data_IF_428250633350
#
_entry.id   IF_428250633350
#
_cell.length_a   1.000
_cell.length_b   1.000
_cell.length_c   1.000
_cell.angle_alpha   90.00
_cell.angle_beta   90.00
_cell.angle_gamma   90.00
#
_symmetry.space_group_name_H-M   'P 1'
#
loop_
_entity.id
_entity.type
_entity.pdbx_description
1 polymer ?
#
# COMPACT_ATOMS: atom_id res chain seq x y z
N UNK A 1 12.57 -1.55 6.07
CA UNK A 1 11.48 -2.27 6.80
C UNK A 1 11.92 -3.55 6.35
N UNK A 2 12.93 -3.90 7.77
CA UNK A 2 12.87 -5.45 7.78
C UNK A 2 12.18 -5.72 9.07
N UNK A 3 11.16 -6.70 8.38
CA UNK A 3 10.05 -7.41 9.41
C UNK A 3 10.87 -8.12 10.63
N UNK A 4 11.90 -7.62 11.25
CA UNK A 4 12.61 -7.83 12.71
C UNK A 4 11.76 -7.48 13.27
N UNK A 5 11.00 -6.41 13.59
CA UNK A 5 9.90 -6.55 14.91
C UNK A 5 8.77 -7.46 15.06
N UNK A 6 8.93 -8.35 15.56
CA UNK A 6 7.83 -9.11 16.07
C UNK A 6 6.40 -8.83 16.24
N UNK A 7 5.88 -8.94 14.78
CA UNK A 7 4.47 -8.50 14.08
C UNK A 7 3.37 -8.98 15.40
N UNK A 8 2.89 -8.84 16.04
CA UNK A 8 2.06 -8.94 17.47
C UNK A 8 0.60 -8.70 17.16
N UNK A 9 0.27 -9.86 16.47
CA UNK A 9 -1.77 -9.75 17.04
C UNK A 9 -2.15 -9.95 18.41
N UNK A 10 -2.75 -9.13 18.91
CA UNK A 10 -3.16 -9.53 19.91
C UNK A 10 -4.97 -9.81 20.18
N UNK A 11 -5.77 -10.77 20.27
CA UNK A 11 -7.03 -10.85 20.26
C UNK A 11 -7.61 -10.75 21.78
N UNK A 12 -8.36 -9.62 22.52
CA UNK A 12 -8.85 -9.96 23.56
C UNK A 12 -10.80 -9.86 23.86
N UNK A 13 -10.79 -11.12 24.23
CA UNK A 13 -12.58 -11.00 24.40
C UNK A 13 -12.96 -10.89 26.09
N UNK A 14 -13.69 -10.14 26.03
CA UNK A 14 -14.17 -10.13 27.57
C UNK A 14 -14.86 -11.59 28.00
N UNK A 15 -15.06 -11.86 29.14
CA UNK A 15 -15.74 -13.50 29.71
C UNK A 15 -17.12 -13.15 29.56
N UNK A 16 -17.87 -13.64 28.65
CA UNK A 16 -19.12 -14.83 28.96
C UNK A 16 -18.70 -15.95 29.33
N UNK A 17 -19.28 -16.81 30.37
CA UNK A 17 -18.82 -18.05 30.69
C UNK A 17 -19.23 -19.09 29.83
N UNK A 18 -19.63 -19.11 29.16
CA UNK A 18 -20.85 -19.98 28.08
C UNK A 18 -20.21 -19.87 26.48
N UNK A 19 -19.26 -18.42 26.39
CA UNK A 19 -18.72 -18.26 25.16
C UNK A 19 -17.34 -18.64 25.04
N UNK A 20 -16.63 -18.03 26.12
CA UNK A 20 -14.96 -18.85 26.47
C UNK A 20 -14.98 -20.14 26.99
N UNK A 21 -15.90 -21.47 27.58
CA UNK A 21 -15.35 -22.43 27.73
C UNK A 21 -15.77 -23.16 26.39
N UNK A 22 -17.01 -22.86 25.27
CA UNK A 22 -16.23 -23.33 24.05
C UNK A 22 -15.02 -22.57 22.84
N UNK A 23 -14.69 -21.69 23.22
CA UNK A 23 -13.66 -20.93 22.23
C UNK A 23 -12.21 -21.96 23.09
N UNK A 24 -12.68 -22.07 24.45
CA UNK A 24 -11.18 -22.70 24.93
C UNK A 24 -10.92 -24.56 24.45
N UNK A 25 -12.39 -24.65 24.42
CA UNK A 25 -12.00 -26.73 24.00
C UNK A 25 -12.22 -26.47 21.93
N UNK A 26 -12.74 -25.45 21.33
CA UNK A 26 -12.41 -25.45 20.06
C UNK A 26 -10.84 -24.90 19.17
N UNK A 27 -10.52 -23.66 19.94
CA UNK A 27 -9.57 -23.10 19.71
C UNK A 27 -8.60 -23.34 20.52
N UNK A 28 -8.35 -24.44 21.50
CA UNK A 28 -7.00 -24.54 21.91
C UNK A 28 -5.63 -25.03 21.00
N UNK A 29 -5.68 -24.86 20.38
CA UNK A 29 -4.70 -24.95 19.22
C UNK A 29 -4.25 -23.75 18.45
N UNK A 30 -5.25 -22.54 18.73
CA UNK A 30 -5.23 -21.39 17.53
C UNK A 30 -4.04 -20.48 18.81
N UNK A 31 -2.45 -20.93 18.66
CA UNK A 31 -1.73 -19.66 19.12
C UNK A 31 -1.34 -19.58 20.64
N UNK A 32 -0.27 -18.87 20.95
CA UNK A 32 -0.55 -19.03 22.34
C UNK A 32 -1.18 -18.04 22.86
N UNK A 33 -2.35 -19.13 23.55
CA UNK A 33 -3.68 -18.57 24.18
C UNK A 33 -3.31 -17.88 25.60
N UNK A 34 -3.50 -17.35 26.34
CA UNK A 34 -3.54 -16.61 27.35
C UNK A 34 -4.81 -16.67 27.89
N UNK A 35 -5.47 -17.50 29.18
CA UNK A 35 -7.00 -16.84 29.95
C UNK A 35 -6.43 -16.44 31.57
N UNK A 36 -7.08 -15.37 31.42
CA UNK A 36 -7.35 -14.92 32.85
C UNK A 36 -8.37 -14.88 33.35
N UNK A 37 -8.57 -14.41 34.68
CA UNK A 37 -10.19 -14.50 35.11
C UNK A 37 -11.56 -13.51 34.44
N UNK A 38 -10.82 -12.67 33.60
CA UNK A 38 -11.87 -11.90 33.03
C UNK A 38 -11.96 -11.72 31.30
N UNK A 39 -10.48 -12.54 30.32
CA UNK A 39 -10.30 -12.23 29.25
C UNK A 39 -9.68 -13.49 29.04
N UNK A 40 -9.90 -13.74 27.32
CA UNK A 40 -9.06 -14.58 26.25
C UNK A 40 -8.44 -13.44 25.93
N UNK A 41 -7.38 -14.53 25.70
CA UNK A 41 -6.42 -13.12 24.53
C UNK A 41 -5.35 -14.19 23.66
N UNK A 42 -5.45 -14.13 22.15
CA UNK A 42 -4.59 -14.98 20.93
C UNK A 42 -3.80 -14.04 20.94
N UNK A 43 -2.40 -14.43 20.81
CA UNK A 43 -1.19 -13.67 20.22
C UNK A 43 -0.40 -14.57 19.08
N UNK A 44 -0.34 -14.39 17.89
CA UNK A 44 0.33 -14.50 16.77
C UNK A 44 1.63 -13.55 16.62
N UNK A 45 2.80 -14.21 16.22
CA UNK A 45 4.24 -13.73 15.51
C UNK A 45 4.86 -13.79 14.39
N UNK A 46 4.99 -12.53 13.84
CA UNK A 46 5.99 -12.65 12.73
C UNK A 46 4.91 -13.17 11.55
N UNK A 47 5.81 -14.47 11.19
CA UNK A 47 5.30 -15.13 10.25
C UNK A 47 4.60 -15.97 10.05
N UNK A 48 4.45 -16.51 11.69
CA UNK A 48 3.06 -17.25 12.37
C UNK A 48 1.89 -16.64 11.68
N UNK A 49 1.97 -15.08 11.68
CA UNK A 49 0.63 -14.16 11.37
C UNK A 49 0.03 -14.73 9.51
N UNK A 50 1.38 -14.85 8.94
CA UNK A 50 1.24 -15.08 7.44
C UNK A 50 0.37 -16.63 7.26
N UNK A 51 0.98 -17.46 8.14
CA UNK A 51 0.55 -19.13 7.72
C UNK A 51 -1.01 -19.28 8.46
N UNK A 52 -1.30 -18.36 9.61
CA UNK A 52 -2.83 -18.43 9.97
C UNK A 52 -3.77 -17.37 9.80
N UNK A 53 -3.41 -16.75 8.89
CA UNK A 53 -4.14 -15.39 8.70
C UNK A 53 -5.88 -15.94 8.49
N UNK A 54 -5.89 -17.19 7.62
CA UNK A 54 -7.25 -17.34 7.89
C UNK A 54 -7.92 -17.80 9.44
N UNK A 55 -7.05 -18.69 10.11
CA UNK A 55 -7.77 -18.62 11.48
C UNK A 55 -8.25 -17.48 12.27
N UNK A 56 -6.84 -16.42 12.10
CA UNK A 56 -7.53 -15.30 12.61
C UNK A 56 -8.63 -14.58 11.66
N UNK A 57 -9.24 -14.74 10.55
CA UNK A 57 -10.00 -14.09 9.99
C UNK A 57 -11.19 -14.77 10.30
N UNK A 58 -11.46 -16.30 10.81
CA UNK A 58 -12.36 -16.96 11.61
C UNK A 58 -12.38 -16.64 12.84
N UNK A 59 -11.92 -16.30 13.40
CA UNK A 59 -11.76 -16.19 14.93
C UNK A 59 -12.65 -14.52 14.84
N UNK A 60 -12.02 -13.52 13.93
CA UNK A 60 -12.66 -12.27 13.70
C UNK A 60 -14.82 -12.75 13.54
N UNK A 61 -14.58 -13.33 12.07
CA UNK A 61 -16.24 -13.66 11.75
C UNK A 61 -16.86 -14.77 13.33
N UNK A 62 -16.30 -14.70 13.79
CA UNK A 62 -16.63 -15.55 14.95
C UNK A 62 -17.02 -14.44 15.99
N UNK A 63 -16.08 -13.85 16.49
CA UNK A 63 -16.17 -13.06 17.82
C UNK A 63 -16.25 -12.02 17.25
N UNK A 64 -16.11 -10.86 16.04
CA UNK A 64 -15.92 -9.78 16.06
C UNK A 64 -17.10 -9.03 16.02
N UNK A 65 -18.30 -9.84 16.22
CA UNK A 65 -19.86 -8.64 16.47
C UNK A 65 -19.74 -9.02 18.03
N UNK A 66 -18.62 -9.17 19.02
CA UNK A 66 -19.21 -9.12 20.58
C UNK A 66 -18.38 -7.89 21.37
N UNK A 67 -19.44 -7.04 21.97
CA UNK A 67 -18.81 -5.52 22.26
C UNK A 67 -17.29 -5.58 23.52
N UNK A 68 -16.95 -6.73 23.50
CA UNK A 68 -16.19 -7.41 24.41
C UNK A 68 -15.07 -7.53 23.70
N UNK A 69 -15.05 -8.08 22.23
CA UNK A 69 -14.32 -8.22 21.41
C UNK A 69 -12.97 -6.91 21.14
N UNK A 70 -12.45 -7.00 21.15
CA UNK A 70 -10.97 -5.85 20.99
C UNK A 70 -9.55 -6.90 20.31
N UNK A 71 -9.26 -6.45 19.28
CA UNK A 71 -8.31 -6.68 18.67
C UNK A 71 -6.82 -5.68 18.53
N UNK A 72 -5.42 -5.74 18.68
CA UNK A 72 -4.62 -5.38 18.48
C UNK A 72 -3.57 -6.01 16.83
N UNK A 73 -2.78 -5.04 16.68
CA UNK A 73 -1.14 -5.42 16.12
C UNK A 73 -0.66 -4.46 16.20
N UNK A 74 0.59 -4.80 16.75
CA UNK A 74 1.55 -4.04 17.20
C UNK A 74 1.17 -3.00 17.52
N UNK A 75 -0.21 -3.30 19.08
CA UNK A 75 -0.35 -2.03 19.91
C UNK A 75 -1.08 -1.08 18.96
N UNK A 76 -1.31 -1.13 17.81
CA UNK A 76 -2.53 -0.71 17.23
C UNK A 76 -3.85 -0.90 17.47
N UNK A 77 -4.39 -0.80 17.70
CA UNK A 77 -6.32 -0.93 17.37
C UNK A 77 -6.50 -1.02 15.98
N UNK A 78 -7.22 -2.83 16.23
CA UNK A 78 -7.27 -2.92 14.77
C UNK A 78 -9.18 -2.62 14.82
N UNK A 79 -9.70 -2.69 13.39
CA UNK A 79 -10.87 -2.35 13.27
C UNK A 79 -11.53 -3.06 12.34
N UNK A 80 -12.54 -3.61 12.01
CA UNK A 80 -13.52 -4.38 10.64
C UNK A 80 -12.80 -4.31 9.20
N UNK A 81 -12.36 -3.01 9.12
CA UNK A 81 -11.47 -2.70 7.87
C UNK A 81 -10.24 -3.29 7.43
N UNK A 82 -9.49 -3.26 8.91
CA UNK A 82 -7.88 -4.19 9.12
C UNK A 82 -8.34 -5.41 8.24
N UNK A 83 -9.11 -5.82 9.31
CA UNK A 83 -9.38 -7.52 8.93
C UNK A 83 -10.16 -7.77 7.21
N UNK A 84 -10.68 -7.27 6.87
CA UNK A 84 -11.02 -7.12 5.25
C UNK A 84 -9.64 -7.08 4.72
N UNK A 85 -9.29 -6.21 4.83
CA UNK A 85 -7.71 -5.75 4.00
C UNK A 85 -6.58 -7.28 4.08
N UNK A 86 -6.72 -7.32 5.14
CA UNK A 86 -6.36 -8.87 5.42
C UNK A 86 -6.45 -10.22 4.63
N UNK A 87 -7.57 -9.91 4.77
CA UNK A 87 -8.69 -11.19 3.89
C UNK A 87 -8.16 -10.70 2.79
N UNK A 88 -8.45 -9.97 1.99
CA UNK A 88 -8.40 -9.36 0.67
C UNK A 88 -6.56 -9.25 -0.03
N UNK A 89 -5.95 -9.69 1.21
CA UNK A 89 -4.30 -9.29 0.67
C UNK A 89 -4.16 -10.98 0.63
N UNK A 90 -4.56 -12.13 1.73
CA UNK A 90 -4.87 -13.29 1.57
C UNK A 90 -4.88 -14.17 0.46
N UNK A 91 -6.01 -13.82 0.12
CA UNK A 91 -7.50 -13.75 -1.10
C UNK A 91 -6.80 -13.78 -2.73
N UNK A 92 -6.36 -12.41 -2.62
CA UNK A 92 -4.82 -12.57 -3.86
C UNK A 92 -3.62 -13.08 -3.42
N UNK A 93 -3.09 -13.52 -2.32
CA UNK A 93 -2.06 -15.01 -2.59
C UNK A 93 -2.13 -15.66 -3.25
N UNK A 94 -3.42 -16.51 -2.53
CA UNK A 94 -4.06 -17.89 -3.33
C UNK A 94 -4.62 -18.03 -4.24
N UNK A 95 -5.26 -16.58 -4.71
CA UNK A 95 -6.19 -16.78 -5.57
C UNK A 95 -5.38 -16.97 -7.54
N UNK A 96 -4.18 -16.24 -7.48
CA UNK A 96 -3.31 -15.86 -8.56
C UNK A 96 -2.50 -15.03 -7.95
N UNK A 97 -0.85 -15.00 -9.14
CA UNK A 97 0.18 -14.45 -8.34
C UNK A 97 -0.52 -12.86 -9.14
N UNK A 98 -0.52 -11.97 -7.86
CA UNK A 98 -0.70 -10.39 -7.73
C UNK A 98 -0.76 -9.97 -9.33
N UNK A 99 -1.18 -9.58 -10.44
CA UNK A 99 -1.16 -9.30 -11.54
C UNK A 99 -0.61 -8.05 -11.75
N UNK A 100 0.90 -7.66 -12.31
CA UNK A 100 1.05 -7.07 -11.83
C UNK A 100 1.43 -5.41 -12.40
N UNK A 101 0.27 -4.67 -11.97
CA UNK A 101 -0.19 -3.48 -12.86
C UNK A 101 0.21 -1.98 -11.83
N UNK A 102 1.05 -2.75 -10.70
CA UNK A 102 1.41 -1.57 -10.14
C UNK A 102 3.20 -1.79 -9.66
N UNK A 103 3.60 -1.03 -8.41
CA UNK A 103 4.78 -1.31 -7.62
C UNK A 103 4.79 -2.77 -7.04
N UNK A 104 4.05 -4.05 -7.57
CA UNK A 104 4.29 -5.31 -7.29
C UNK A 104 2.73 -5.71 -6.37
N UNK A 105 1.65 -5.19 -6.14
CA UNK A 105 0.79 -5.43 -4.84
C UNK A 105 -0.54 -4.86 -6.29
N UNK A 106 -1.72 -5.43 -6.04
CA UNK A 106 -2.65 -4.54 -7.07
C UNK A 106 -3.18 -3.81 -5.69
N UNK A 107 -3.37 -3.76 -4.60
CA UNK A 107 -3.64 -2.96 -3.70
C UNK A 107 -2.67 -1.91 -3.08
N UNK A 108 -1.86 -1.67 -3.93
CA UNK A 108 -1.10 -0.35 -3.68
C UNK A 108 -2.10 0.68 -5.21
N UNK A 109 -2.44 1.61 -4.77
CA UNK A 109 -3.02 2.44 -5.66
C UNK A 109 -2.85 3.88 -5.31
N UNK A 110 -2.05 3.99 -4.29
CA UNK A 110 -1.61 5.81 -3.84
C UNK A 110 -0.91 6.08 -5.17
N UNK A 111 0.13 5.34 -5.89
CA UNK A 111 0.66 6.16 -6.72
C UNK A 111 0.81 5.01 -7.93
N UNK A 112 0.17 5.56 -9.27
CA UNK A 112 0.66 4.34 -10.25
C UNK A 112 1.31 4.64 -11.09
N UNK A 113 2.31 3.67 -11.67
CA UNK A 113 3.04 3.63 -12.06
C UNK A 113 2.38 3.35 -13.88
N UNK A 114 1.16 2.55 -13.44
CA UNK A 114 0.54 2.32 -15.18
C UNK A 114 -0.86 2.73 -14.78
N UNK A 115 -1.63 2.90 -15.94
CA UNK A 115 -3.07 3.22 -15.78
C UNK A 115 -4.62 2.01 -15.94
N UNK A 116 -3.95 1.29 -14.61
CA UNK A 116 -5.44 0.02 -14.47
C UNK A 116 -6.73 0.67 -13.80
N UNK A 117 -6.67 1.66 -13.08
CA UNK A 117 -7.20 2.12 -12.68
C UNK A 117 -7.81 3.79 -12.63
N UNK A 118 -9.31 4.39 -12.98
CA UNK A 118 -9.45 6.00 -12.87
C UNK A 118 -8.89 6.87 -12.08
N UNK A 119 -9.24 6.95 -11.12
CA UNK A 119 -8.68 7.83 -9.37
C UNK A 119 -7.41 7.32 -8.66
N UNK A 120 -6.71 8.68 -9.17
CA UNK A 120 -4.97 8.35 -8.16
C UNK A 120 -3.81 8.95 -8.96
N UNK A 121 -3.21 9.32 -8.07
CA UNK A 121 -2.08 10.08 -8.78
C UNK A 121 -1.13 8.91 -9.53
N UNK A 122 -0.21 9.73 -10.83
CA UNK A 122 0.94 9.20 -10.91
C UNK A 122 2.03 9.77 -10.50
N UNK A 123 3.28 8.43 -10.63
CA UNK A 123 4.61 9.11 -9.93
C UNK A 123 5.11 9.93 -10.64
N UNK A 124 5.00 10.99 -11.54
CA UNK A 124 5.41 11.67 -12.31
C UNK A 124 4.99 13.51 -11.36
N UNK A 125 3.12 13.18 -11.22
CA UNK A 125 2.69 14.61 -10.86
C UNK A 125 3.86 14.48 -8.83
N UNK A 126 4.13 13.80 -8.49
CA UNK A 126 5.21 14.26 -7.28
C UNK A 126 6.67 14.77 -7.72
N UNK A 127 6.59 16.14 -7.40
CA UNK A 127 7.43 16.59 -8.20
C UNK A 127 7.60 18.16 -7.72
N UNK A 128 8.49 19.17 -8.44
CA UNK A 128 8.53 20.31 -8.16
C UNK A 128 9.04 20.97 -9.80
N UNK A 129 8.62 22.17 -10.11
CA UNK A 129 9.76 22.62 -10.95
C UNK A 129 10.76 23.55 -10.31
N UNK A 130 11.68 23.29 -11.46
CA UNK A 130 13.24 23.87 -11.45
C UNK A 130 13.89 24.57 -12.48
N UNK A 131 12.81 24.81 -13.30
CA UNK A 131 12.94 25.84 -14.31
C UNK A 131 11.87 25.59 -15.52
N UNK A 132 11.66 26.67 -16.22
CA UNK A 132 10.24 26.86 -17.19
C UNK A 132 10.08 25.22 -17.96
N UNK A 133 11.21 24.61 -18.11
CA UNK A 133 11.01 23.19 -19.05
C UNK A 133 11.95 22.15 -18.08
N UNK A 134 11.98 22.08 -17.00
CA UNK A 134 12.51 21.25 -15.97
C UNK A 134 11.32 20.81 -14.64
N UNK A 135 11.01 19.56 -15.03
CA UNK A 135 10.63 19.38 -13.62
C UNK A 135 11.19 18.35 -12.68
N UNK A 136 11.77 18.05 -11.74
CA UNK A 136 12.22 17.74 -10.64
C UNK A 136 11.15 16.58 -10.05
N UNK A 137 11.73 15.47 -10.12
CA UNK A 137 10.67 14.04 -9.27
C UNK A 137 11.15 14.15 -7.79
N UNK A 138 9.98 14.56 -7.05
CA UNK A 138 10.39 13.78 -5.20
C UNK A 138 9.93 12.11 -5.07
N UNK A 139 11.46 11.73 -5.35
CA UNK A 139 10.85 10.41 -5.53
C UNK A 139 10.85 9.78 -4.02
N UNK A 140 11.48 10.94 -2.94
CA UNK A 140 11.29 10.23 -1.70
C UNK A 140 9.75 10.31 -1.33
N UNK A 141 9.06 11.77 -1.70
CA UNK A 141 7.75 12.03 -1.54
C UNK A 141 6.84 10.33 -2.40
N UNK A 142 7.30 10.01 -3.30
CA UNK A 142 6.66 8.96 -3.43
C UNK A 142 6.82 7.80 -2.92
N UNK A 143 8.05 7.86 -1.97
CA UNK A 143 8.16 6.46 -1.15
C UNK A 143 7.20 6.94 0.21
N UNK A 144 7.21 8.10 0.75
CA UNK A 144 6.61 8.01 1.85
C UNK A 144 5.05 8.21 1.54
N UNK A 145 4.14 8.25 0.55
CA UNK A 145 2.55 8.15 0.48
C UNK A 145 2.92 6.49 -0.02
N UNK A 146 3.66 5.96 -0.69
CA UNK A 146 3.64 4.79 -0.40
C UNK A 146 3.73 3.71 0.76
N UNK A 147 4.77 4.14 1.57
CA UNK A 147 4.75 3.72 2.71
C UNK A 147 3.50 3.54 3.48
N UNK A 148 3.15 5.25 3.26
CA UNK A 148 1.32 5.14 3.92
C UNK A 148 0.79 3.86 3.94
N UNK A 149 0.10 4.06 2.64
CA UNK A 149 -0.64 3.19 2.32
C UNK A 149 -0.11 1.42 2.83
N UNK A 150 1.13 1.49 1.75
CA UNK A 150 1.86 0.23 2.39
C UNK A 150 1.37 -0.34 4.41
N UNK A 151 1.51 0.81 5.11
CA UNK A 151 0.72 0.62 6.46
C UNK A 151 -0.67 0.33 7.04
N UNK A 152 -1.04 1.53 5.82
CA UNK A 152 -2.93 1.64 5.91
C UNK A 152 -3.34 0.46 5.49
N UNK A 153 -2.82 -0.14 4.64
CA UNK A 153 -3.73 -1.38 4.03
C UNK A 153 -3.04 -2.92 4.02
N UNK A 154 -1.93 -2.55 5.45
CA UNK A 154 -1.95 -3.89 5.92
C UNK A 154 -0.73 -4.75 4.84
N UNK A 155 -0.13 -3.90 3.85
CA UNK A 155 0.12 -4.86 2.23
C UNK A 155 1.47 -5.83 2.83
N UNK A 156 2.38 -5.11 4.06
CA UNK A 156 3.73 -5.82 4.30
C UNK A 156 2.96 -7.59 4.72
N UNK A 157 1.88 -7.87 5.03
CA UNK A 157 1.40 -9.34 5.21
C UNK A 157 1.20 -10.09 3.87
N UNK A 158 1.29 -9.31 2.83
CA UNK A 158 1.61 -10.44 1.58
C UNK A 158 2.72 -10.82 1.57
N UNK A 159 2.94 -12.30 1.05
CA UNK A 159 3.79 -13.10 0.90
C UNK A 159 4.61 -12.56 -0.35
N UNK A 160 4.26 -12.37 -1.19
CA UNK A 160 4.78 -11.65 -2.22
C UNK A 160 5.01 -10.57 -2.29
N UNK A 161 4.37 -9.66 -1.40
CA UNK A 161 5.31 -8.36 -1.67
C UNK A 161 6.59 -8.35 -0.89
N UNK A 162 7.59 -6.69 -1.50
CA UNK A 162 8.63 -6.88 -1.43
C UNK A 162 8.74 -5.16 -1.08
N UNK A 163 9.46 -4.59 -0.17
CA UNK A 163 9.58 -3.06 0.32
C UNK A 163 10.69 -3.22 -0.94
N UNK A 164 11.72 -3.48 -0.50
CA UNK A 164 12.96 -3.66 -1.51
C UNK A 164 12.83 -3.33 -2.75
N UNK A 165 11.90 -4.36 -3.36
CA UNK A 165 11.01 -4.14 -4.49
C UNK A 165 10.86 -2.73 -4.84
N UNK A 166 9.84 -1.91 -4.25
CA UNK A 166 8.98 -0.59 -4.88
C UNK A 166 10.31 -0.29 -4.54
N UNK A 167 11.39 -0.26 -3.66
CA UNK A 167 12.41 1.11 -3.46
C UNK A 167 13.39 0.67 -4.73
N UNK A 168 13.44 -0.05 -5.26
CA UNK A 168 14.28 -0.41 -6.37
C UNK A 168 13.96 -0.13 -7.69
N UNK A 169 12.30 -0.01 -7.81
CA UNK A 169 11.72 0.68 -8.72
C UNK A 169 11.30 2.11 -8.78
N UNK A 170 11.47 2.80 -7.50
CA UNK A 170 11.46 3.96 -7.20
C UNK A 170 12.60 4.85 -7.90
N UNK A 171 13.85 3.48 -7.43
CA UNK A 171 15.22 4.13 -8.19
C UNK A 171 15.36 4.48 -9.27
N UNK A 172 14.82 3.54 -10.28
CA UNK A 172 14.91 3.64 -11.47
C UNK A 172 14.03 4.43 -12.24
N UNK A 173 13.01 5.30 -11.78
CA UNK A 173 12.36 6.93 -12.35
C UNK A 173 13.76 7.60 -12.56
N UNK A 174 12.99 8.41 -13.43
CA UNK A 174 13.95 9.64 -13.84
C UNK A 174 14.23 10.49 -12.61
N UNK A 175 15.20 11.19 -12.61
CA UNK A 175 15.37 12.35 -11.17
C UNK A 175 15.15 13.56 -11.84
N UNK A 176 14.62 13.74 -13.26
CA UNK A 176 13.98 14.96 -13.72
C UNK A 176 13.29 14.52 -15.44
N UNK A 177 12.49 15.22 -15.18
CA UNK A 177 11.65 15.54 -16.53
C UNK A 177 11.89 16.70 -17.48
N UNK A 178 12.07 16.32 -18.80
CA UNK A 178 12.47 17.86 -20.10
C UNK A 178 10.65 18.27 -20.37
N UNK A 179 10.46 19.22 -20.07
CA UNK A 179 8.82 18.66 -20.51
C UNK A 179 8.67 18.94 -22.10
N UNK A 180 9.67 20.03 -22.43
CA UNK A 180 9.49 19.86 -24.17
C UNK A 180 9.86 18.10 -24.94
N UNK A 181 10.40 17.73 -23.89
CA UNK A 181 10.17 16.01 -24.60
C UNK A 181 9.05 15.48 -24.18
N UNK A 182 8.20 15.48 -23.34
CA UNK A 182 6.83 15.54 -23.43
C UNK A 182 5.53 16.20 -23.57
N UNK A 183 5.18 16.50 -24.80
CA UNK A 183 4.48 17.52 -24.90
C UNK A 183 2.73 17.14 -25.15
N UNK A 184 2.31 16.28 -24.35
CA UNK A 184 1.25 15.37 -23.35
C UNK A 184 0.96 15.83 -21.83
N UNK A 185 2.25 16.57 -21.66
CA UNK A 185 2.45 17.02 -20.24
C UNK A 185 2.21 18.54 -19.84
N UNK A 186 1.75 19.04 -19.20
CA UNK A 186 1.36 20.76 -18.78
C UNK A 186 1.75 20.95 -17.61
N UNK A 187 1.20 21.97 -17.01
CA UNK A 187 1.70 22.47 -16.10
C UNK A 187 0.55 23.16 -15.58
N UNK A 188 0.00 22.93 -14.64
CA UNK A 188 -1.01 23.90 -13.52
C UNK A 188 -0.59 24.19 -12.76
N UNK A 189 -1.23 25.62 -12.00
CA UNK A 189 -1.01 26.31 -10.84
C UNK A 189 -1.90 25.88 -9.88
N UNK A 190 -1.89 25.43 -8.70
CA UNK A 190 -2.83 25.10 -7.93
C UNK A 190 -2.59 26.21 -7.00
N UNK A 191 -4.22 26.90 -6.87
CA UNK A 191 -4.94 27.97 -6.05
C UNK A 191 -3.66 29.40 -6.62
N UNK A 192 -4.91 30.38 -6.50
CA UNK A 192 -4.42 32.01 -7.04
C UNK A 192 -3.56 32.49 -5.72
N UNK A 193 -2.83 33.35 -6.62
CA UNK A 193 -1.92 34.22 -5.65
C UNK A 193 -1.98 34.37 -4.04
N UNK A 194 -1.53 34.01 -3.68
CA UNK A 194 -1.21 34.97 -2.22
C UNK A 194 -0.56 36.42 -2.53
N UNK A 195 -1.12 37.34 -1.54
CA UNK A 195 -0.93 38.80 -2.11
C UNK A 195 0.64 39.38 -3.01
N UNK A 196 1.51 37.99 -2.59
CA UNK A 196 3.17 38.69 -3.04
C UNK A 196 3.09 38.18 -4.61
N UNK A 197 2.45 37.54 -5.13
CA UNK A 197 2.43 37.38 -6.77
C UNK A 197 3.00 36.56 -6.78
N UNK A 198 3.66 35.71 -6.86
CA UNK A 198 4.07 34.25 -6.63
C UNK A 198 3.42 32.96 -6.45
N UNK A 199 3.18 31.79 -7.62
CA UNK A 199 2.54 30.74 -7.15
C UNK A 199 3.54 30.03 -6.12
N UNK A 200 2.01 29.44 -5.02
CA UNK A 200 3.03 28.59 -4.58
C UNK A 200 3.20 27.07 -4.34
N UNK A 201 2.80 26.66 -5.37
CA UNK A 201 2.82 25.37 -6.07
C UNK A 201 2.69 25.36 -7.18
N UNK A 202 3.18 24.57 -7.95
CA UNK A 202 3.24 23.83 -9.30
C UNK A 202 2.79 22.53 -9.81
N UNK A 203 1.96 22.14 -10.37
CA UNK A 203 1.30 20.73 -10.58
C UNK A 203 1.75 19.82 -11.85
N UNK A 204 2.21 18.97 -12.10
CA UNK A 204 2.59 18.33 -14.01
C UNK A 204 1.38 17.40 -13.65
N UNK A 205 0.64 17.61 -14.75
CA UNK A 205 -0.32 16.73 -15.67
C UNK A 205 -0.74 16.23 -16.64
N UNK A 206 -1.21 15.13 -17.15
CA UNK A 206 -1.31 15.10 -18.68
C UNK A 206 -2.27 16.12 -19.44
N UNK A 207 -2.28 16.71 -20.55
CA UNK A 207 -2.92 17.43 -21.34
C UNK A 207 -4.60 16.87 -21.61
N UNK A 208 -4.32 16.62 -21.73
CA UNK A 208 -5.54 15.66 -22.95
C UNK A 208 -6.40 14.46 -21.84
N UNK A 209 -7.51 14.22 -22.42
CA UNK A 209 -8.62 13.83 -21.56
C UNK A 209 -8.57 12.00 -21.48
N UNK A 210 -8.98 11.24 -21.01
CA UNK A 210 -8.95 10.31 -20.49
C UNK A 210 -8.49 8.65 -21.39
N UNK A 211 -8.85 8.97 -22.98
CA UNK A 211 -9.03 8.09 -24.15
C UNK A 211 -7.35 8.45 -24.89
N UNK A 212 -6.91 9.77 -24.70
CA UNK A 212 -5.59 10.03 -25.64
C UNK A 212 -4.46 9.72 -24.48
N UNK A 213 -4.51 9.90 -23.21
CA UNK A 213 -3.54 9.25 -22.04
C UNK A 213 -3.23 8.07 -22.65
N UNK A 214 -4.01 7.01 -22.24
CA UNK A 214 -3.91 5.68 -22.91
C UNK A 214 -3.11 5.71 -24.32
N UNK A 215 -3.15 6.46 -25.18
CA UNK A 215 -2.23 6.48 -26.69
C UNK A 215 -1.02 7.02 -26.28
N UNK A 216 -0.32 7.73 -25.79
CA UNK A 216 0.47 8.86 -25.18
C UNK A 216 1.25 7.79 -24.36
N UNK A 217 1.01 7.07 -23.35
CA UNK A 217 2.07 6.38 -22.20
C UNK A 217 2.43 5.01 -22.80
N UNK A 218 1.49 4.47 -24.16
CA UNK A 218 2.26 3.24 -24.82
C UNK A 218 3.75 3.94 -25.14
N UNK A 219 3.57 4.81 -25.95
CA UNK A 219 4.90 5.30 -26.67
C UNK A 219 6.08 6.23 -25.24
N UNK A 220 5.53 6.49 -24.03
CA UNK A 220 6.26 7.00 -23.05
C UNK A 220 7.05 5.63 -22.09
N UNK A 221 6.33 4.90 -21.99
CA UNK A 221 6.74 3.33 -21.50
C UNK A 221 7.59 2.70 -22.83
N UNK A 222 7.43 2.59 -23.94
CA UNK A 222 8.52 2.72 -24.52
C UNK A 222 9.75 3.16 -24.50
N UNK A 223 9.35 4.43 -24.42
CA UNK A 223 10.86 5.38 -24.34
C UNK A 223 11.16 4.85 -22.98
N UNK A 224 10.71 4.44 -21.79
CA UNK A 224 11.58 4.61 -20.81
C UNK A 224 11.94 3.01 -20.62
N UNK A 225 11.20 2.32 -21.11
CA UNK A 225 12.02 0.80 -20.84
C UNK A 225 13.11 0.62 -22.09
N UNK A 226 12.76 1.06 -23.25
CA UNK A 226 14.12 1.10 -24.29
C UNK A 226 15.17 1.73 -23.65
N UNK A 227 14.92 2.82 -23.05
CA UNK A 227 16.16 4.26 -22.33
C UNK A 227 17.04 3.13 -21.19
N UNK A 228 16.20 2.12 -20.86
CA UNK A 228 16.32 0.81 -19.60
C UNK A 228 17.02 0.11 -20.04
N UNK A 229 17.00 -0.56 -21.51
CA UNK A 229 17.19 -1.15 -22.27
C UNK A 229 18.41 -1.04 -22.78
N UNK A 230 18.76 0.24 -23.27
CA UNK A 230 20.03 0.64 -23.56
C UNK A 230 21.06 1.03 -22.83
N UNK A 231 20.93 1.22 -21.49
CA UNK A 231 21.64 1.24 -20.43
C UNK A 231 22.29 -0.06 -20.20
N UNK A 232 21.57 -1.52 -20.54
CA UNK A 232 22.18 -2.68 -19.92
C UNK A 232 22.92 -3.28 -21.05
N UNK A 233 23.21 -2.43 -22.31
CA UNK A 233 24.07 -3.02 -23.43
C UNK A 233 25.03 -2.14 -23.25
N UNK A 234 25.46 -1.24 -22.36
CA UNK A 234 27.23 -0.68 -22.58
C UNK A 234 27.42 -1.09 -20.69
#
# INVERSE_FOLDING_TARGET
MVITEQTLIKIIVGKRAEVVSNLLTQYAEYGNMTANESTLTFAYIGDEIRQKIDEIIDLYNLLGHLKSFTAYMNNRLMYNLDFVNLKKIFECHHSRPCKRQSFGCQYLDSVKLYQSSPNGPFWFEYGHLESADVWIIDKSQIMKVLEKEIKQNLIYFCPQFSLEHIKSVIAKLPDKLTLSKYPELELYQRDRVAVTGEPTKWELRFKSNKEEILQMMDVLEQKIMLLQFIDRLN
#
